data_IF_638931035450
#
_entry.id   IF_638931035450
#
_cell.length_a   1.000
_cell.length_b   1.000
_cell.length_c   1.000
_cell.angle_alpha   90.00
_cell.angle_beta   90.00
_cell.angle_gamma   90.00
#
_symmetry.space_group_name_H-M   'P 1'
#
loop_
_entity.id
_entity.type
_entity.pdbx_description
1 polymer ?
#
# COMPACT_ATOMS: atom_id res chain seq x y z
N UNK A 1 -9.86 -30.40 -19.55
CA UNK A 1 -10.21 -30.95 -17.73
C UNK A 1 -8.60 -30.26 -17.34
N UNK A 2 -9.17 -29.24 -16.52
CA UNK A 2 -7.91 -28.53 -15.28
C UNK A 2 -7.84 -29.55 -14.32
N UNK A 3 -6.56 -30.20 -14.39
CA UNK A 3 -6.31 -30.98 -13.06
C UNK A 3 -5.89 -29.32 -12.25
N UNK A 4 -6.55 -29.66 -11.18
CA UNK A 4 -6.36 -28.95 -9.80
C UNK A 4 -5.01 -29.69 -9.01
N UNK A 5 -4.11 -28.72 -9.01
CA UNK A 5 -3.61 -29.52 -7.97
C UNK A 5 -3.42 -29.10 -6.72
N UNK A 6 -4.02 -29.88 -6.19
CA UNK A 6 -4.65 -30.17 -4.63
C UNK A 6 -3.80 -31.08 -3.71
N UNK A 7 -2.26 -30.73 -3.19
CA UNK A 7 -1.31 -31.24 -2.45
C UNK A 7 -2.42 -31.61 -0.79
N UNK A 8 -2.70 -32.76 -0.66
CA UNK A 8 -3.19 -32.88 0.95
C UNK A 8 -2.56 -32.48 1.95
N UNK A 9 -2.79 -32.87 2.83
CA UNK A 9 -1.66 -32.60 4.04
C UNK A 9 -0.92 -33.81 4.21
N UNK A 10 -1.50 -35.08 4.20
CA UNK A 10 -0.68 -36.35 4.13
C UNK A 10 0.23 -36.65 3.13
N UNK A 11 -0.08 -36.05 1.77
CA UNK A 11 1.21 -36.20 1.04
C UNK A 11 2.28 -35.12 1.30
N UNK A 12 1.95 -34.00 1.22
CA UNK A 12 3.37 -32.68 1.75
C UNK A 12 3.99 -33.18 3.46
N UNK A 13 3.16 -33.99 4.24
CA UNK A 13 3.88 -34.80 5.13
C UNK A 13 4.75 -36.08 5.19
N UNK A 14 4.61 -36.36 3.91
CA UNK A 14 5.17 -37.73 3.56
C UNK A 14 6.80 -37.20 2.67
N UNK A 15 6.73 -36.13 2.30
CA UNK A 15 8.07 -35.59 1.80
C UNK A 15 9.56 -36.52 1.90
N UNK A 16 9.79 -36.78 0.66
CA UNK A 16 10.81 -37.83 0.79
C UNK A 16 11.72 -37.94 1.89
N UNK A 17 11.89 -38.68 2.67
CA UNK A 17 13.40 -38.95 4.30
C UNK A 17 12.58 -39.36 5.29
N UNK A 18 11.61 -39.12 5.76
CA UNK A 18 11.17 -39.43 7.27
C UNK A 18 11.19 -38.35 7.81
N UNK A 19 11.90 -37.38 7.65
CA UNK A 19 11.95 -35.96 8.53
C UNK A 19 10.36 -35.06 8.38
N UNK A 20 9.96 -34.63 9.49
CA UNK A 20 9.00 -34.11 10.01
C UNK A 20 9.52 -33.21 9.64
N UNK A 21 9.64 -32.15 8.90
CA UNK A 21 9.77 -30.30 8.64
C UNK A 21 8.03 -29.95 8.83
N UNK A 22 8.02 -28.95 10.17
CA UNK A 22 6.78 -28.39 10.29
C UNK A 22 7.14 -27.08 9.44
N UNK A 23 6.35 -27.19 7.89
CA UNK A 23 6.26 -26.48 7.12
C UNK A 23 5.41 -25.60 7.30
N UNK A 24 5.57 -24.25 7.48
CA UNK A 24 4.73 -23.24 7.71
C UNK A 24 3.19 -23.45 6.67
N UNK A 25 2.46 -23.35 7.50
CA UNK A 25 1.04 -23.54 7.35
C UNK A 25 0.42 -22.42 5.48
N UNK A 26 0.89 -23.05 4.31
CA UNK A 26 0.75 -22.23 3.20
C UNK A 26 -1.15 -22.13 3.27
N UNK A 27 -1.21 -21.13 2.56
CA UNK A 27 -2.87 -20.64 2.26
C UNK A 27 -3.24 -22.20 1.15
N UNK A 28 -1.97 -21.96 0.46
CA UNK A 28 -2.81 -23.74 -0.24
C UNK A 28 -3.26 -24.96 -0.03
N UNK A 29 -2.84 -24.84 1.42
CA UNK A 29 -3.51 -26.28 2.27
C UNK A 29 -4.52 -26.05 3.04
N UNK A 30 -5.29 -24.73 2.86
CA UNK A 30 -6.16 -24.54 3.61
C UNK A 30 -7.44 -25.36 2.83
N UNK A 31 -8.22 -26.49 3.44
CA UNK A 31 -8.75 -26.88 2.76
C UNK A 31 -9.69 -26.27 2.62
N UNK A 32 -10.31 -26.21 1.56
CA UNK A 32 -11.81 -25.33 1.07
C UNK A 32 -12.97 -26.13 1.91
N UNK A 33 -12.84 -25.45 3.24
CA UNK A 33 -14.28 -25.82 4.12
C UNK A 33 -15.02 -24.51 3.11
N UNK A 34 -16.37 -25.03 3.34
CA UNK A 34 -17.52 -24.07 2.38
C UNK A 34 -17.48 -23.23 3.05
N UNK A 35 -17.42 -22.42 2.89
CA UNK A 35 -17.05 -21.00 3.45
C UNK A 35 -18.17 -20.41 3.91
N UNK A 36 -18.82 -20.62 5.35
CA UNK A 36 -19.79 -20.02 6.25
C UNK A 36 -19.56 -18.51 6.01
N UNK A 37 -20.54 -18.37 4.93
CA UNK A 37 -21.14 -17.28 3.93
C UNK A 37 -21.04 -15.60 5.23
N UNK A 38 -20.66 -16.13 6.71
CA UNK A 38 -20.97 -14.86 7.82
C UNK A 38 -19.97 -14.76 8.05
N UNK A 39 -18.70 -15.20 7.60
CA UNK A 39 -17.24 -15.22 7.89
C UNK A 39 -16.78 -13.71 6.86
N UNK A 40 -16.84 -12.53 7.62
CA UNK A 40 -15.83 -11.68 7.37
C UNK A 40 -14.48 -11.69 7.13
N UNK A 41 -14.12 -11.84 6.13
CA UNK A 41 -12.45 -11.82 6.22
C UNK A 41 -11.88 -10.88 7.16
N UNK A 42 -10.48 -11.11 7.23
CA UNK A 42 -10.23 -9.48 8.07
C UNK A 42 -9.90 -8.35 6.80
N UNK A 43 -9.70 -7.38 7.37
CA UNK A 43 -10.04 -6.22 6.75
C UNK A 43 -8.74 -6.32 6.26
N UNK A 44 -7.88 -5.76 5.00
CA UNK A 44 -6.48 -5.38 4.54
C UNK A 44 -6.29 -4.00 4.29
N UNK A 45 -5.44 -3.47 4.08
CA UNK A 45 -5.18 -2.32 3.87
C UNK A 45 -3.87 -2.59 3.49
N UNK A 46 -3.78 -1.87 2.05
CA UNK A 46 -2.07 -1.46 1.73
C UNK A 46 -1.80 -0.09 0.93
N UNK A 47 -0.75 0.82 1.23
CA UNK A 47 -0.24 1.94 1.06
C UNK A 47 0.69 1.95 0.08
N UNK A 48 0.64 2.29 -0.73
CA UNK A 48 1.66 2.38 -2.34
C UNK A 48 2.01 3.87 -2.45
N UNK A 49 3.68 4.14 -2.29
CA UNK A 49 3.71 4.99 -2.40
C UNK A 49 4.88 5.17 -3.70
N UNK A 50 4.70 6.49 -4.58
CA UNK A 50 5.41 6.63 -5.66
C UNK A 50 6.23 8.25 -5.40
N UNK A 51 7.30 7.94 -5.14
CA UNK A 51 8.14 9.61 -4.42
C UNK A 51 8.25 10.24 -5.60
N UNK A 52 8.41 9.97 -6.78
CA UNK A 52 8.27 11.24 -8.23
C UNK A 52 7.04 12.07 -8.51
N UNK A 53 6.09 11.89 -7.61
CA UNK A 53 5.01 12.62 -8.10
C UNK A 53 4.19 11.46 -9.24
N UNK A 54 3.51 12.94 -9.66
CA UNK A 54 1.96 12.59 -11.01
C UNK A 54 2.33 13.23 -12.14
N UNK A 55 2.28 13.12 -12.98
CA UNK A 55 2.49 13.94 -14.16
C UNK A 55 1.01 15.23 -14.48
N UNK A 56 1.53 16.70 -14.16
CA UNK A 56 0.84 17.51 -14.20
C UNK A 56 1.08 18.68 -15.14
N UNK A 57 1.34 17.87 -16.45
CA UNK A 57 1.36 19.09 -17.33
C UNK A 57 0.91 21.03 -16.87
N UNK A 58 2.00 21.74 -17.51
CA UNK A 58 1.17 22.70 -17.57
C UNK A 58 0.01 23.02 -18.59
N UNK A 59 -0.95 23.66 -18.31
CA UNK A 59 -1.64 24.24 -19.24
C UNK A 59 -1.63 24.80 -20.02
N UNK A 60 0.09 25.26 -20.60
CA UNK A 60 0.43 26.03 -21.97
C UNK A 60 1.08 24.64 -22.84
N UNK A 61 1.08 23.26 -22.44
CA UNK A 61 1.46 22.23 -22.90
C UNK A 61 0.61 21.81 -23.92
N UNK A 62 0.28 21.87 -25.28
CA UNK A 62 -0.52 21.13 -25.98
C UNK A 62 -1.13 19.69 -25.71
N UNK A 63 -0.36 18.99 -24.93
CA UNK A 63 -0.78 17.07 -24.26
C UNK A 63 -1.16 17.24 -22.96
N UNK A 64 -1.40 18.57 -22.43
CA UNK A 64 -1.85 18.49 -21.19
C UNK A 64 -3.04 17.78 -20.72
N UNK A 65 -4.36 17.87 -21.43
CA UNK A 65 -5.11 17.29 -21.37
C UNK A 65 -5.04 15.28 -21.77
N UNK A 66 -4.22 15.19 -22.39
CA UNK A 66 -3.61 13.75 -22.59
C UNK A 66 -2.90 12.92 -21.69
N UNK A 67 -1.89 13.98 -20.86
CA UNK A 67 -1.22 13.28 -20.16
C UNK A 67 -1.51 13.98 -18.53
N UNK A 68 -2.35 13.97 -18.38
CA UNK A 68 -2.49 14.81 -17.06
C UNK A 68 -3.19 13.49 -16.38
N UNK A 69 -2.00 13.71 -14.29
CA UNK A 69 -3.02 12.33 -14.04
C UNK A 69 -4.65 12.70 -13.62
N UNK A 70 -4.95 13.29 -12.78
CA UNK A 70 -6.41 13.64 -12.60
C UNK A 70 -6.75 13.22 -13.79
N UNK A 71 -8.24 12.25 -14.19
CA UNK A 71 -8.76 12.17 -15.37
C UNK A 71 -9.85 13.45 -15.31
N UNK A 72 -10.51 13.57 -16.83
CA UNK A 72 -12.36 14.60 -17.18
C UNK A 72 -12.90 14.23 -16.28
N UNK A 73 -14.09 15.21 -15.70
CA UNK A 73 -15.15 15.06 -15.57
C UNK A 73 -14.92 14.92 -13.58
N UNK A 74 -16.12 14.24 -13.22
CA UNK A 74 -16.11 14.20 -11.81
C UNK A 74 -17.12 12.82 -11.53
N UNK A 75 -17.06 12.63 -10.26
CA UNK A 75 -18.14 11.85 -9.97
C UNK A 75 -17.99 10.27 -10.36
N UNK A 76 -19.02 9.45 -10.68
CA UNK A 76 -18.84 8.47 -11.44
C UNK A 76 -18.18 7.89 -12.79
N UNK A 77 -18.57 9.56 -13.51
CA UNK A 77 -18.62 9.46 -15.01
C UNK A 77 -17.46 9.90 -15.36
N UNK A 78 -16.22 9.77 -14.73
CA UNK A 78 -15.14 10.55 -14.85
C UNK A 78 -14.43 9.65 -16.41
N UNK A 79 -13.62 10.27 -16.96
CA UNK A 79 -12.88 10.03 -18.48
C UNK A 79 -11.34 9.71 -18.14
N UNK A 80 -10.73 8.66 -18.30
CA UNK A 80 -9.20 8.10 -18.00
C UNK A 80 -8.16 8.54 -19.36
N UNK A 81 -7.44 9.72 -18.48
CA UNK A 81 -6.50 9.92 -19.71
C UNK A 81 -5.35 8.88 -20.08
N UNK A 82 -4.15 9.18 -20.77
CA UNK A 82 -3.24 8.29 -21.02
C UNK A 82 -2.41 8.10 -20.33
N UNK A 83 -2.55 8.88 -19.18
CA UNK A 83 -1.26 8.48 -17.93
C UNK A 83 -1.90 7.38 -17.03
N UNK A 84 -3.33 7.39 -17.06
CA UNK A 84 -4.42 6.05 -16.16
C UNK A 84 -5.00 5.43 -16.64
N UNK A 85 -4.84 5.44 -18.64
CA UNK A 85 -5.77 4.40 -19.24
C UNK A 85 -5.47 2.63 -18.94
N UNK A 86 -4.72 2.58 -17.96
CA UNK A 86 -4.53 0.88 -17.51
C UNK A 86 -5.45 0.96 -16.35
N UNK A 87 -5.57 2.12 -16.14
CA UNK A 87 -6.59 1.50 -14.76
C UNK A 87 -8.15 1.17 -15.29
N UNK A 88 -8.75 1.71 -16.51
CA UNK A 88 -10.08 1.36 -17.16
C UNK A 88 -10.35 -0.27 -16.83
N UNK A 89 -9.67 -1.51 -16.66
CA UNK A 89 -10.35 -2.55 -16.22
C UNK A 89 -10.82 -2.42 -14.54
N UNK A 90 -10.18 -1.53 -14.44
CA UNK A 90 -10.40 -1.46 -12.47
C UNK A 90 -11.25 -0.11 -12.17
N UNK A 91 -11.85 0.18 -13.29
CA UNK A 91 -12.65 1.75 -13.10
C UNK A 91 -13.80 2.21 -12.13
N UNK A 92 -14.15 0.83 -12.15
CA UNK A 92 -15.79 0.51 -10.89
C UNK A 92 -14.88 0.27 -9.61
N UNK A 93 -13.74 -0.15 -9.44
CA UNK A 93 -12.64 0.11 -7.77
C UNK A 93 -11.92 1.17 -7.52
N UNK A 94 -11.94 2.22 -8.74
CA UNK A 94 -11.01 3.60 -8.00
C UNK A 94 -11.95 5.17 -8.19
N UNK A 95 -11.24 5.25 -7.39
CA UNK A 95 -11.57 7.15 -6.72
C UNK A 95 -10.51 7.62 -7.12
N UNK A 96 -10.53 8.66 -7.49
CA UNK A 96 -9.36 9.40 -7.74
C UNK A 96 -10.00 10.56 -6.87
N UNK A 97 -8.93 11.22 -5.92
CA UNK A 97 -9.10 12.24 -4.83
C UNK A 97 -7.96 13.37 -5.12
N UNK A 98 -8.48 14.30 -5.55
CA UNK A 98 -7.70 15.55 -5.54
C UNK A 98 -7.76 16.85 -4.82
N UNK A 99 -7.13 17.54 -4.74
CA UNK A 99 -7.52 19.07 -3.58
C UNK A 99 -6.75 18.74 -2.37
N UNK A 100 -6.13 17.42 -1.69
CA UNK A 100 -5.98 16.92 -1.09
C UNK A 100 -4.18 17.38 -0.57
N UNK A 101 -4.01 17.78 0.78
CA UNK A 101 -2.59 18.30 0.62
C UNK A 101 -2.17 18.14 2.59
N UNK A 102 -0.71 18.00 2.60
CA UNK A 102 -0.49 17.91 4.26
C UNK A 102 0.00 19.22 4.68
N UNK A 103 -0.82 20.33 5.30
CA UNK A 103 -0.81 21.43 5.36
C UNK A 103 0.58 21.87 6.49
N UNK A 104 1.18 20.76 6.96
CA UNK A 104 2.51 20.94 7.63
C UNK A 104 3.86 20.65 6.86
N UNK A 105 3.66 19.87 5.62
CA UNK A 105 4.72 19.70 4.68
C UNK A 105 4.59 20.76 3.76
N UNK A 106 3.68 21.64 2.89
CA UNK A 106 3.23 22.72 2.20
C UNK A 106 5.07 23.46 1.83
N UNK A 107 5.26 23.48 3.10
CA UNK A 107 6.65 24.91 2.90
C UNK A 107 7.98 23.90 2.52
N UNK A 108 7.93 22.75 2.44
CA UNK A 108 8.84 21.59 2.21
C UNK A 108 8.98 21.44 0.48
N UNK A 109 10.82 21.30 -0.05
CA UNK A 109 10.54 21.05 -1.27
C UNK A 109 9.94 19.06 -1.23
N UNK A 110 9.66 19.14 -2.55
CA UNK A 110 8.69 17.65 -2.79
C UNK A 110 9.53 16.46 -2.05
N UNK A 111 10.71 16.42 -2.43
CA UNK A 111 11.42 14.67 -2.16
C UNK A 111 11.58 14.73 -1.06
N UNK A 112 11.62 16.19 -0.09
CA UNK A 112 11.60 15.85 1.38
C UNK A 112 10.62 15.79 2.43
N UNK A 113 9.57 15.81 1.88
CA UNK A 113 7.99 15.47 2.60
C UNK A 113 7.68 14.18 2.27
N UNK A 114 8.19 13.11 1.96
CA UNK A 114 8.02 11.70 1.69
C UNK A 114 7.40 11.27 2.57
N UNK A 115 8.60 11.38 4.18
CA UNK A 115 8.45 10.55 5.25
C UNK A 115 7.01 10.82 5.92
N UNK A 116 6.33 12.02 5.28
CA UNK A 116 4.83 12.42 6.17
C UNK A 116 3.33 11.55 5.28
N UNK A 117 4.14 11.06 4.19
CA UNK A 117 3.19 10.53 3.48
C UNK A 117 1.83 9.82 4.17
N UNK A 118 2.47 8.98 4.80
CA UNK A 118 1.09 7.96 6.07
C UNK A 118 0.74 8.99 7.28
N UNK A 119 1.43 10.33 7.67
CA UNK A 119 1.38 10.55 9.28
C UNK A 119 1.22 11.66 8.97
N UNK A 120 0.85 12.66 8.23
CA UNK A 120 0.72 14.34 7.80
C UNK A 120 1.19 15.12 9.01
N UNK A 121 2.16 14.59 9.54
CA UNK A 121 3.09 15.25 10.71
C UNK A 121 3.60 16.70 10.43
N UNK A 122 3.94 16.95 11.73
CA UNK A 122 4.73 18.24 11.03
C UNK A 122 6.17 18.17 11.10
N UNK A 123 6.56 18.12 9.89
CA UNK A 123 8.37 17.76 9.54
C UNK A 123 9.42 19.20 9.50
N UNK A 124 9.96 19.40 10.50
CA UNK A 124 11.05 20.19 10.11
C UNK A 124 12.42 20.09 9.48
N UNK A 125 13.13 20.73 8.70
CA UNK A 125 13.98 20.36 8.29
C UNK A 125 15.08 20.04 10.01
N UNK A 126 15.27 20.89 10.74
CA UNK A 126 15.57 20.60 12.21
C UNK A 126 15.50 19.96 13.18
N UNK A 127 14.09 19.86 12.80
CA UNK A 127 13.83 18.99 14.16
C UNK A 127 12.54 17.50 13.12
N UNK A 128 13.47 16.44 13.71
CA UNK A 128 12.44 15.36 13.02
C UNK A 128 11.75 15.11 13.67
N UNK A 129 10.62 15.22 13.90
CA UNK A 129 8.81 15.50 14.63
C UNK A 129 7.68 14.44 14.10
N UNK A 130 7.51 13.58 13.75
CA UNK A 130 6.43 12.96 13.14
C UNK A 130 5.83 12.26 14.41
N UNK A 131 4.58 11.78 13.71
CA UNK A 131 2.97 11.13 14.65
C UNK A 131 2.81 9.35 13.88
N UNK A 132 2.14 8.84 14.91
CA UNK A 132 2.20 7.55 14.32
C UNK A 132 1.33 7.57 12.62
N UNK A 133 1.73 6.62 11.91
CA UNK A 133 1.36 6.65 10.66
C UNK A 133 0.14 5.62 10.78
N UNK A 134 -0.68 6.25 9.53
CA UNK A 134 -1.92 5.76 9.64
C UNK A 134 -1.98 3.77 9.04
N UNK A 135 -1.26 3.64 8.54
CA UNK A 135 -1.11 1.79 8.32
C UNK A 135 -0.49 1.39 10.04
N UNK A 136 -0.17 2.29 10.64
CA UNK A 136 0.08 1.62 12.26
C UNK A 136 -1.24 1.29 13.10
N UNK A 137 -2.39 2.87 12.69
CA UNK A 137 -3.37 2.70 13.30
C UNK A 137 -4.44 1.52 13.23
N UNK A 138 -4.19 1.67 11.58
CA UNK A 138 -4.93 0.18 11.20
C UNK A 138 -4.34 -0.97 11.52
N UNK A 139 -3.06 -1.65 11.53
CA UNK A 139 -2.78 -2.41 12.51
C UNK A 139 -3.20 -2.33 13.99
N UNK A 140 -3.18 -1.56 14.47
CA UNK A 140 -3.76 -1.67 15.92
C UNK A 140 -4.78 -2.13 15.97
N UNK A 141 -6.04 -1.57 15.50
CA UNK A 141 -7.17 -1.81 15.28
C UNK A 141 -7.63 -3.52 14.65
N UNK A 142 -7.07 -3.91 13.61
CA UNK A 142 -7.38 -4.96 13.16
C UNK A 142 -6.26 -6.11 12.93
N UNK A 143 -5.13 -5.85 13.37
CA UNK A 143 -3.62 -6.97 13.09
C UNK A 143 -4.21 -7.84 14.29
N UNK A 144 -4.86 -7.97 14.91
CA UNK A 144 -5.02 -9.13 16.17
C UNK A 144 -6.00 -10.02 15.56
N UNK A 145 -6.23 -10.05 14.27
CA UNK A 145 -6.91 -10.88 13.88
C UNK A 145 -6.47 -11.35 12.45
N UNK A 146 -5.24 -10.99 12.64
CA UNK A 146 -4.40 -11.80 10.88
C UNK A 146 -2.70 -12.02 12.31
N UNK A 147 -2.28 -12.94 11.17
CA UNK A 147 -0.79 -13.91 11.94
C UNK A 147 -0.44 -12.86 12.16
N UNK A 148 0.40 -11.77 10.97
CA UNK A 148 1.13 -10.70 10.75
C UNK A 148 -0.02 -9.36 10.56
N UNK A 149 0.50 -9.00 12.11
CA UNK A 149 -0.31 -7.05 12.26
C UNK A 149 -0.40 -5.88 10.70
N UNK A 150 0.75 -6.41 10.18
CA UNK A 150 1.32 -4.77 9.52
C UNK A 150 2.55 -5.65 8.68
N UNK A 151 2.97 -5.85 7.40
CA UNK A 151 4.26 -5.49 6.55
C UNK A 151 4.74 -4.67 5.84
N UNK A 152 5.86 -3.81 6.11
CA UNK A 152 6.61 -3.36 5.27
C UNK A 152 7.47 -3.52 4.25
N UNK A 153 7.29 -2.80 3.27
CA UNK A 153 7.86 -3.43 2.10
C UNK A 153 8.55 -2.42 1.49
N UNK A 154 9.76 -2.54 0.82
CA UNK A 154 10.48 -1.44 0.25
C UNK A 154 11.02 -1.45 -0.70
N UNK A 155 11.61 -1.52 -1.73
CA UNK A 155 12.73 -1.05 -3.26
C UNK A 155 13.31 0.14 -3.06
N UNK A 156 14.95 -1.00 -3.36
CA UNK A 156 16.01 -0.49 -3.04
C UNK A 156 16.66 0.42 -1.99
N UNK A 157 15.68 0.18 -0.62
CA UNK A 157 16.77 0.85 0.64
C UNK A 157 15.53 1.80 1.31
N UNK A 158 14.15 1.69 0.45
CA UNK A 158 13.29 2.63 1.42
C UNK A 158 13.09 3.99 0.56
N UNK A 159 12.24 5.16 1.10
CA UNK A 159 11.73 5.96 0.46
C UNK A 159 12.60 7.55 1.66
N UNK A 160 12.72 8.60 1.17
CA UNK A 160 13.07 9.70 1.71
C UNK A 160 14.46 10.46 1.21
N UNK A 161 14.87 11.29 1.61
CA UNK A 161 15.93 12.10 1.10
C UNK A 161 16.92 11.55 2.05
N UNK A 162 18.38 11.61 1.43
CA UNK A 162 19.48 11.50 2.41
C UNK A 162 19.35 12.44 3.42
N UNK A 163 20.02 11.48 4.97
CA UNK A 163 20.22 11.99 6.21
C UNK A 163 18.22 11.72 7.16
N UNK A 164 16.92 11.30 6.06
CA UNK A 164 16.01 11.13 6.83
C UNK A 164 15.88 9.61 7.11
N UNK A 165 14.94 9.09 7.99
CA UNK A 165 14.41 8.16 8.00
C UNK A 165 13.97 7.30 6.37
N UNK A 166 14.32 6.16 5.93
CA UNK A 166 13.71 5.31 4.99
C UNK A 166 12.76 4.69 4.86
N UNK A 167 11.56 5.12 5.82
CA UNK A 167 10.17 4.16 5.77
C UNK A 167 9.24 5.38 5.86
N UNK A 168 7.87 4.91 5.56
CA UNK A 168 6.75 5.51 6.17
C UNK A 168 5.51 5.46 6.45
N UNK A 169 6.24 4.61 7.66
CA UNK A 169 5.40 3.49 8.89
C UNK A 169 6.40 4.19 10.07
N UNK A 170 5.88 4.37 11.22
CA UNK A 170 5.71 5.11 12.38
C UNK A 170 5.08 4.78 13.46
N UNK A 171 5.62 4.65 14.66
CA UNK A 171 5.10 4.01 15.99
C UNK A 171 4.39 4.74 16.64
N UNK A 172 3.95 4.72 17.42
CA UNK A 172 3.16 6.27 18.31
C UNK A 172 3.77 6.48 19.30
N UNK A 173 5.52 6.29 19.23
CA UNK A 173 6.34 7.03 20.00
C UNK A 173 7.29 7.34 19.08
N UNK A 174 6.51 7.81 17.71
CA UNK A 174 8.02 8.22 16.76
C UNK A 174 8.69 7.45 16.14
N UNK A 175 8.79 6.56 16.48
CA UNK A 175 9.88 5.67 15.91
C UNK A 175 9.88 5.34 14.34
N UNK A 176 11.13 5.40 13.50
CA UNK A 176 10.42 4.51 12.42
C UNK A 176 10.31 3.24 12.46
N UNK A 177 9.56 2.29 11.59
CA UNK A 177 9.27 1.31 10.95
C UNK A 177 10.19 0.90 10.19
N UNK A 178 11.52 0.10 9.98
CA UNK A 178 12.29 -0.30 8.75
C UNK A 178 11.59 -0.89 8.00
#
# INVERSE_FOLDING_TARGET
MKKSWHLSRREALRGIGGISLGLPFLESMAATSKANSNHVGPKRLACMFFPNGVTLPSEKDPHHTDWHWFPKGEGKNFELNKSTESFEPHRQDITFLSGLSHPAGRHMAGHGVSDVFLTAGPVDANSYQNTISFDQLVAEKHGRDTRLPFLPLSVGGGVGTLGRTHTLSYTKTCQPIP
#
